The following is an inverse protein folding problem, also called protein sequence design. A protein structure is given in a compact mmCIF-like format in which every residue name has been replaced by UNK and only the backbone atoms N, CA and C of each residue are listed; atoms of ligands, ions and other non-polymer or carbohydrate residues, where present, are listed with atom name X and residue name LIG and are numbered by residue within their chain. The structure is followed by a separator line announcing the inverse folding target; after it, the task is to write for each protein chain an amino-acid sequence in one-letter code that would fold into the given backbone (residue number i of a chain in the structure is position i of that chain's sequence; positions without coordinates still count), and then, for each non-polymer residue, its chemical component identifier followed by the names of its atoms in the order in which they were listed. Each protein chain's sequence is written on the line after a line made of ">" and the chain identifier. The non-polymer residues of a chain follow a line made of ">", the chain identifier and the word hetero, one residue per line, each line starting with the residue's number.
data_IF_610429263699
#
_entry.id   IF_610429263699
#
_cell.length_a   1.000
_cell.length_b   1.000
_cell.length_c   1.000
_cell.angle_alpha   90.00
_cell.angle_beta   90.00
_cell.angle_gamma   90.00
#
_symmetry.space_group_name_H-M   'P 1'
#
loop_
_entity.id
_entity.type
_entity.pdbx_description
1 polymer ?
#
# COMPACT_ATOMS: atom_id res chain seq x y z
N UNK A 1 9.45 -6.91 25.44
CA UNK A 1 8.12 -5.56 24.29
C UNK A 1 8.20 -6.19 23.11
N UNK A 2 6.61 -7.01 22.85
CA UNK A 2 6.99 -6.93 21.41
C UNK A 2 6.74 -5.42 20.78
N UNK A 3 6.96 -5.74 19.48
CA UNK A 3 6.77 -4.47 18.31
C UNK A 3 5.84 -4.50 17.68
N UNK A 4 5.58 -3.61 17.58
CA UNK A 4 3.97 -3.21 16.68
C UNK A 4 4.30 -4.41 15.64
N UNK A 5 3.41 -5.24 15.09
CA UNK A 5 3.45 -5.49 13.56
C UNK A 5 4.49 -5.18 12.68
N UNK A 6 4.07 -3.78 12.42
CA UNK A 6 4.08 -3.28 11.48
C UNK A 6 5.96 -2.61 11.68
N UNK A 7 6.48 -2.39 12.77
CA UNK A 7 7.55 -2.72 13.06
C UNK A 7 8.67 -3.89 12.57
N UNK A 8 7.84 -4.95 13.26
CA UNK A 8 8.37 -5.95 12.76
C UNK A 8 8.30 -6.91 11.72
N UNK A 9 7.68 -6.46 10.60
CA UNK A 9 7.32 -6.54 9.18
C UNK A 9 8.59 -5.92 8.62
N UNK A 10 9.14 -4.08 8.71
CA UNK A 10 9.74 -3.86 8.28
C UNK A 10 11.29 -4.46 8.87
N UNK A 11 11.75 -4.64 10.09
CA UNK A 11 12.88 -5.14 10.25
C UNK A 11 13.32 -6.42 9.55
N UNK A 12 12.36 -6.84 9.01
CA UNK A 12 12.50 -8.36 8.16
C UNK A 12 12.77 -8.04 6.92
N UNK A 13 12.92 -6.90 6.41
CA UNK A 13 12.04 -6.55 5.12
C UNK A 13 10.73 -7.34 5.08
N UNK A 14 10.08 -7.17 3.62
CA UNK A 14 8.56 -7.93 3.62
C UNK A 14 9.37 -8.98 2.87
N UNK A 15 8.81 -9.92 4.03
CA UNK A 15 8.58 -11.47 3.74
C UNK A 15 7.68 -11.43 2.21
N UNK A 16 7.94 -12.78 1.54
CA UNK A 16 7.32 -12.84 0.48
C UNK A 16 5.85 -13.47 1.03
N UNK A 17 5.06 -12.55 1.57
CA UNK A 17 3.92 -13.08 2.26
C UNK A 17 2.66 -12.24 1.44
N UNK A 18 1.92 -13.14 0.73
CA UNK A 18 0.99 -12.00 0.47
C UNK A 18 0.05 -11.62 1.50
N UNK A 19 -0.11 -11.98 2.76
CA UNK A 19 -0.63 -11.32 4.03
C UNK A 19 -0.06 -10.17 5.07
N UNK A 20 1.56 -10.07 4.84
CA UNK A 20 2.10 -9.16 5.23
C UNK A 20 2.26 -7.96 4.09
N UNK A 21 1.97 -8.22 3.18
CA UNK A 21 1.71 -7.38 1.78
C UNK A 21 0.56 -6.46 2.18
N UNK A 22 -0.30 -6.96 2.26
CA UNK A 22 -1.68 -6.69 2.17
C UNK A 22 -1.75 -5.98 3.44
N UNK A 23 -1.26 -6.36 4.61
CA UNK A 23 -1.43 -6.16 5.58
C UNK A 23 -0.68 -4.29 5.55
N UNK A 24 0.27 -4.12 5.13
CA UNK A 24 1.39 -2.80 5.36
C UNK A 24 0.14 -2.13 3.95
N UNK A 25 -0.47 -2.69 3.10
CA UNK A 25 -0.97 -1.56 2.26
C UNK A 25 -2.36 -1.04 3.22
N UNK A 26 -2.77 -2.05 3.58
CA UNK A 26 -4.20 -1.67 4.09
C UNK A 26 -4.02 -0.79 5.29
N UNK A 27 -2.86 -0.69 6.39
CA UNK A 27 -2.45 0.53 7.21
C UNK A 27 -2.43 1.99 6.33
N UNK A 28 -1.28 1.68 5.08
CA UNK A 28 -1.44 2.65 4.39
C UNK A 28 -2.55 3.34 3.77
N UNK A 29 -3.53 3.26 3.34
CA UNK A 29 -4.89 3.44 3.03
C UNK A 29 -5.54 3.80 4.02
N UNK A 30 -5.90 3.15 5.30
CA UNK A 30 -6.03 3.39 6.50
C UNK A 30 -5.57 4.88 7.31
N UNK A 31 -4.57 4.68 7.31
CA UNK A 31 -3.64 6.42 8.11
C UNK A 31 -3.33 7.49 6.92
N UNK A 32 -4.42 7.15 5.80
CA UNK A 32 -4.45 8.18 4.75
C UNK A 32 -5.01 9.46 5.39
N UNK A 33 -6.55 8.87 5.85
CA UNK A 33 -7.40 10.01 6.18
C UNK A 33 -7.06 10.03 7.59
N UNK A 34 -6.33 9.57 8.81
CA UNK A 34 -5.85 10.10 9.78
C UNK A 34 -4.44 11.18 9.49
N UNK A 35 -4.05 11.34 8.66
CA UNK A 35 -3.14 12.29 8.35
C UNK A 35 -1.69 12.54 9.01
N UNK A 36 -1.88 10.90 8.91
CA UNK A 36 -0.48 10.13 10.25
C UNK A 36 0.87 10.44 8.87
N UNK A 37 2.26 10.64 9.09
CA UNK A 37 2.67 10.38 8.08
C UNK A 37 3.07 8.79 7.78
N UNK A 38 2.84 8.40 8.14
CA UNK A 38 3.76 6.81 8.00
C UNK A 38 3.91 6.18 6.44
N UNK A 39 3.45 6.59 5.39
CA UNK A 39 3.84 6.97 4.13
C UNK A 39 5.62 7.05 3.70
N UNK A 40 5.90 8.28 4.71
CA UNK A 40 7.41 9.05 4.61
C UNK A 40 8.12 7.28 4.98
N UNK A 41 7.77 7.04 6.21
CA UNK A 41 8.71 6.35 7.09
C UNK A 41 8.29 4.68 6.44
N UNK A 42 7.67 4.23 5.63
CA UNK A 42 7.20 3.06 5.14
C UNK A 42 7.96 3.00 3.73
N UNK A 43 8.17 4.15 3.12
CA UNK A 43 8.81 4.42 1.71
C UNK A 43 9.93 4.64 2.16
N UNK A 44 10.92 5.04 2.97
CA UNK A 44 12.30 5.24 3.31
C UNK A 44 12.88 3.23 3.74
N UNK A 45 11.95 2.94 3.70
CA UNK A 45 12.49 0.90 3.71
C UNK A 45 11.84 0.13 3.15
N UNK A 46 11.04 0.52 2.20
CA UNK A 46 9.97 -0.78 1.41
C UNK A 46 10.21 0.40 -0.10
N UNK A 47 10.54 -0.08 -1.04
CA UNK A 47 10.17 -0.17 -2.29
C UNK A 47 9.22 -0.74 -2.74
N UNK A 48 8.63 -0.26 -3.84
CA UNK A 48 7.18 -1.11 -5.00
C UNK A 48 8.67 -2.65 -5.06
N UNK A 49 9.88 -2.90 -5.72
CA UNK A 49 10.26 -4.31 -5.79
C UNK A 49 10.17 -5.43 -4.37
N UNK A 50 9.99 -4.51 -2.94
CA UNK A 50 10.25 -5.42 -1.98
C UNK A 50 8.65 -6.38 -2.56
N UNK A 51 7.76 -5.72 -3.13
CA UNK A 51 6.60 -6.67 -3.26
C UNK A 51 6.56 -7.75 -4.08
N UNK A 52 6.15 -8.98 -3.24
CA UNK A 52 6.36 -9.86 -4.69
C UNK A 52 4.87 -10.27 -5.65
N UNK A 53 4.23 -9.73 -4.94
CA UNK A 53 2.22 -9.89 -5.74
C UNK A 53 2.80 -8.49 -6.73
N UNK A 54 2.41 -8.83 -7.90
CA UNK A 54 2.12 -7.73 -9.11
C UNK A 54 0.72 -6.55 -8.55
N UNK A 55 -0.04 -7.01 -7.69
CA UNK A 55 -0.91 -6.65 -7.80
C UNK A 55 -0.97 -5.53 -6.43
N UNK A 56 0.27 -6.09 -5.31
CA UNK A 56 0.55 -5.27 -4.24
C UNK A 56 1.50 -3.88 -4.96
N UNK A 57 2.14 -4.51 -5.62
CA UNK A 57 3.35 -3.91 -6.20
C UNK A 57 2.66 -2.75 -7.00
N UNK A 58 1.73 -3.02 -7.90
CA UNK A 58 0.41 -1.97 -8.22
C UNK A 58 0.10 -0.74 -7.61
N UNK A 59 -0.45 -1.43 -6.49
CA UNK A 59 -0.97 -0.32 -5.38
C UNK A 59 -0.22 0.19 -4.62
N UNK A 60 1.25 -0.17 -4.10
CA UNK A 60 1.82 0.49 -3.81
C UNK A 60 2.70 1.89 -4.59
N UNK A 61 3.06 1.59 -5.95
CA UNK A 61 3.41 2.66 -6.77
C UNK A 61 2.14 3.51 -6.86
N UNK A 62 1.12 3.38 -7.02
CA UNK A 62 -0.30 4.24 -7.14
C UNK A 62 -0.10 5.46 -6.20
N UNK A 63 -0.26 5.07 -4.36
CA UNK A 63 -0.04 4.97 -3.44
C UNK A 63 1.28 6.25 -3.61
N UNK A 64 2.38 5.58 -3.87
CA UNK A 64 3.40 6.47 -3.97
C UNK A 64 3.74 7.80 -5.14
N UNK A 65 2.86 7.40 -5.93
CA UNK A 65 2.44 8.37 -7.11
C UNK A 65 1.66 9.53 -6.87
N UNK A 66 0.15 9.14 -5.86
CA UNK A 66 -0.49 10.47 -5.51
C UNK A 66 0.06 10.82 -4.14
N UNK A 67 0.81 10.89 -3.32
CA UNK A 67 1.62 11.28 -2.09
C UNK A 67 2.65 12.26 -3.09
N UNK A 68 3.43 11.85 -4.03
CA UNK A 68 4.38 12.78 -5.33
C UNK A 68 3.28 14.04 -5.25
N UNK A 69 1.74 14.12 -5.91
CA UNK A 69 1.24 14.73 -6.61
C UNK A 69 0.20 15.74 -5.27
N UNK A 70 1.09 15.04 -4.32
CA UNK A 70 0.51 16.12 -2.71
C UNK A 70 -1.27 15.54 -2.55
N UNK A 71 -1.51 14.56 -3.12
CA UNK A 71 -3.07 14.11 -2.97
C UNK A 71 -3.04 12.73 -2.33
N UNK A 72 -3.89 12.97 -1.28
CA UNK A 72 -4.20 12.22 -0.15
C UNK A 72 -4.57 10.50 -0.70
N UNK A 73 -3.69 9.69 -0.06
CA UNK A 73 -3.84 7.95 -1.00
C UNK A 73 -4.86 7.07 -0.32
N UNK A 74 -5.74 7.79 -0.34
CA UNK A 74 -7.17 6.47 0.54
C UNK A 74 -7.58 6.06 -0.55
N UNK A 75 -8.46 4.97 0.07
CA UNK A 75 -8.65 4.32 -1.02
C UNK A 75 -9.66 4.28 -1.95
N UNK A 76 -10.86 5.53 -2.07
CA UNK A 76 -11.06 5.60 -2.96
C UNK A 76 -10.32 5.88 -4.86
N UNK A 77 -9.44 7.30 -4.10
CA UNK A 77 -8.43 7.95 -4.95
C UNK A 77 -7.29 6.86 -5.56
N UNK A 78 -7.10 5.71 -4.65
CA UNK A 78 -6.18 4.46 -4.79
C UNK A 78 -7.02 3.83 -6.12
N UNK A 79 -8.07 3.62 -5.56
CA UNK A 79 -8.86 2.97 -7.20
C UNK A 79 -9.03 3.90 -7.99
N UNK A 80 -9.16 5.35 -7.97
CA UNK A 80 -9.38 5.90 -9.36
C UNK A 80 -7.96 5.51 -10.13
N UNK A 81 -6.73 5.91 -9.27
CA UNK A 81 -5.48 6.07 -10.31
C UNK A 81 -5.20 4.34 -10.77
N UNK A 82 -5.55 3.35 -9.94
CA UNK A 82 -5.71 2.31 -10.81
C UNK A 82 -6.46 2.11 -11.86
N UNK A 83 -7.29 2.64 -11.78
CA UNK A 83 -8.74 2.82 -12.86
C UNK A 83 -8.19 3.53 -14.17
N UNK A 84 -7.28 4.70 -14.02
CA UNK A 84 -7.02 5.47 -15.08
C UNK A 84 -5.63 4.76 -15.46
N UNK A 85 -4.86 4.22 -14.92
CA UNK A 85 -4.29 3.25 -15.54
C UNK A 85 -4.00 2.17 -15.88
N UNK A 86 -5.55 1.35 -16.29
CA UNK A 86 -5.95 0.51 -16.48
C UNK A 86 -5.50 -0.51 -16.00
N UNK A 87 -5.54 -0.42 -14.78
CA UNK A 87 -4.94 -2.10 -13.85
C UNK A 87 -5.94 -2.44 -13.12
N UNK A 88 -6.92 -1.51 -12.47
CA UNK A 88 -7.74 -2.15 -11.83
C UNK A 88 -8.76 -3.51 -11.91
N UNK A 89 -8.99 -4.12 -13.50
CA UNK A 89 -9.32 -5.08 -13.43
C UNK A 89 -8.50 -6.24 -13.99
N UNK A 90 -7.10 -6.07 -13.77
CA UNK A 90 -6.31 -6.71 -13.72
C UNK A 90 -6.08 -7.37 -12.53
N UNK A 91 -6.49 -7.12 -11.53
CA UNK A 91 -6.03 -7.57 -10.07
C UNK A 91 -7.14 -8.24 -9.17
N UNK A 92 -8.41 -8.31 -9.91
CA UNK A 92 -9.81 -8.50 -9.33
C UNK A 92 -10.37 -7.35 -9.14
N UNK A 93 -10.21 -5.62 -9.59
CA UNK A 93 -11.24 -5.38 -9.78
C UNK A 93 -11.02 -4.01 -8.43
N UNK A 94 -11.79 -3.42 -8.09
CA UNK A 94 -11.84 -2.34 -6.64
C UNK A 94 -12.34 -3.16 -5.92
N UNK A 95 -12.61 -4.40 -6.00
CA UNK A 95 -12.79 -5.55 -4.47
C UNK A 95 -11.64 -5.91 -3.66
N UNK A 96 -10.56 -6.10 -4.56
CA UNK A 96 -9.10 -6.74 -4.12
C UNK A 96 -8.58 -5.23 -3.64
N UNK A 97 -8.96 -4.14 -4.12
CA UNK A 97 -8.58 -3.06 -2.89
C UNK A 97 -9.22 -2.62 -1.88
N UNK A 98 -10.51 -2.66 -1.80
CA UNK A 98 -11.37 -2.55 -0.58
C UNK A 98 -11.11 -3.93 -0.08
N UNK A 99 -10.78 -4.95 -0.44
CA UNK A 99 -10.12 -5.79 0.69
C UNK A 99 -9.36 -5.92 1.76
N UNK A 100 -8.38 -4.65 1.10
CA UNK A 100 -7.22 -4.44 2.33
C UNK A 100 -6.97 -3.67 3.34
N UNK A 101 -8.48 -3.05 3.30
CA UNK A 101 -9.14 -2.41 4.63
C UNK A 101 -9.78 -3.10 5.27
#
# INVERSE_FOLDING_TARGET
>A
MTPTNIEAIFDRSLPQSPDAERCVLGSLLLTAFLGVNVLTRVSSIITPDDFAQDSNRAVFEAILELDADGIMADLVVVKQRLRDKGLIDRFGGGAYVSGLV
#
